data_IF_920468896105
#
_entry.id   IF_920468896105
#
_cell.length_a   1.000
_cell.length_b   1.000
_cell.length_c   1.000
_cell.angle_alpha   90.00
_cell.angle_beta   90.00
_cell.angle_gamma   90.00
#
_symmetry.space_group_name_H-M   'P 1'
#
loop_
_entity.id
_entity.type
_entity.pdbx_description
1 polymer ?
#
# COMPACT_ATOMS: atom_id res chain seq x y z
N UNK A 1 -11.66 -86.29 0.70
CA UNK A 1 -12.77 -86.43 0.61
C UNK A 1 -13.73 -86.26 2.34
N UNK A 2 -14.91 -85.09 1.35
CA UNK A 2 -15.63 -84.89 2.55
C UNK A 2 -16.96 -86.18 2.88
N UNK A 3 -16.78 -85.42 4.53
CA UNK A 3 -18.40 -86.52 4.90
C UNK A 3 -18.42 -85.43 6.15
N UNK A 4 -19.66 -84.73 6.17
CA UNK A 4 -20.51 -83.85 7.21
C UNK A 4 -21.49 -85.29 8.57
N UNK A 5 -21.48 -84.59 9.35
CA UNK A 5 -22.78 -84.82 10.18
C UNK A 5 -22.86 -84.46 11.37
N UNK A 6 -24.13 -84.38 12.33
CA UNK A 6 -24.72 -84.19 13.19
C UNK A 6 -25.42 -82.67 13.94
N UNK A 7 -26.33 -82.15 13.83
CA UNK A 7 -27.43 -82.56 14.41
C UNK A 7 -28.01 -82.10 15.76
N UNK A 8 -28.44 -81.03 15.54
CA UNK A 8 -29.48 -81.17 16.47
C UNK A 8 -29.65 -81.20 17.82
N UNK A 9 -31.01 -81.12 18.60
CA UNK A 9 -31.77 -79.69 19.01
C UNK A 9 -31.87 -79.34 20.88
N UNK A 10 -32.55 -78.43 21.28
CA UNK A 10 -33.69 -78.29 21.66
C UNK A 10 -33.25 -77.49 23.17
N UNK A 11 -34.30 -76.91 23.67
CA UNK A 11 -34.15 -76.43 25.23
C UNK A 11 -33.98 -75.07 25.78
N UNK A 12 -34.14 -74.26 26.17
CA UNK A 12 -35.71 -74.17 26.99
C UNK A 12 -36.07 -72.12 26.97
N UNK A 13 -36.94 -71.94 27.12
CA UNK A 13 -37.70 -70.78 27.31
C UNK A 13 -37.55 -70.49 28.89
N UNK A 14 -38.37 -69.51 29.61
CA UNK A 14 -38.57 -68.06 29.62
C UNK A 14 -37.89 -67.13 30.82
N UNK A 15 -37.88 -66.05 30.15
CA UNK A 15 -37.21 -65.09 31.49
C UNK A 15 -37.76 -63.55 31.51
N UNK A 16 -39.04 -63.18 31.66
CA UNK A 16 -39.33 -62.33 31.99
C UNK A 16 -38.79 -60.68 33.00
N UNK A 17 -38.70 -59.41 32.34
CA UNK A 17 -38.72 -58.19 32.79
C UNK A 17 -38.51 -56.91 32.63
N UNK A 18 -39.00 -55.93 32.61
CA UNK A 18 -38.80 -54.48 32.58
C UNK A 18 -37.91 -53.51 31.66
N UNK A 19 -38.87 -52.87 30.63
CA UNK A 19 -38.53 -51.72 30.64
C UNK A 19 -38.72 -50.70 32.43
N UNK A 20 -37.51 -49.43 31.90
CA UNK A 20 -37.88 -48.31 32.28
C UNK A 20 -37.20 -47.07 31.21
N UNK A 21 -38.22 -46.09 31.43
CA UNK A 21 -37.98 -44.75 30.72
C UNK A 21 -37.13 -44.01 29.82
N UNK A 22 -38.04 -42.74 29.25
CA UNK A 22 -37.04 -42.19 28.35
C UNK A 22 -36.30 -40.90 29.35
N UNK A 23 -34.64 -40.59 29.57
CA UNK A 23 -34.34 -39.59 30.52
C UNK A 23 -32.95 -39.36 30.66
N UNK A 24 -32.08 -39.64 29.17
CA UNK A 24 -30.93 -39.15 29.45
C UNK A 24 -30.59 -38.48 27.81
N UNK A 25 -30.22 -37.26 27.93
CA UNK A 25 -29.43 -36.93 27.10
C UNK A 25 -27.89 -37.28 27.47
N UNK A 26 -27.29 -37.75 26.60
CA UNK A 26 -26.15 -37.80 26.44
C UNK A 26 -25.26 -36.37 26.34
N UNK A 27 -24.55 -35.49 27.77
CA UNK A 27 -23.99 -34.74 27.33
C UNK A 27 -23.42 -34.21 26.18
N UNK A 28 -23.71 -33.15 25.68
CA UNK A 28 -23.19 -32.45 24.80
C UNK A 28 -21.50 -32.10 24.53
N UNK A 29 -20.85 -32.41 24.03
CA UNK A 29 -19.22 -32.81 24.52
C UNK A 29 -19.58 -31.11 23.29
N UNK A 30 -18.60 -30.34 23.97
CA UNK A 30 -18.75 -28.91 23.78
C UNK A 30 -17.87 -29.28 22.14
N UNK A 31 -18.54 -29.20 21.14
CA UNK A 31 -17.83 -28.79 20.34
C UNK A 31 -16.87 -27.67 20.21
N UNK A 32 -15.26 -28.55 20.58
CA UNK A 32 -14.18 -27.12 20.66
C UNK A 32 -14.38 -26.88 18.64
N UNK A 33 -15.08 -25.44 18.69
CA UNK A 33 -14.97 -24.49 18.05
C UNK A 33 -13.49 -24.01 17.59
N UNK A 34 -12.90 -24.94 16.90
CA UNK A 34 -11.68 -24.75 16.21
C UNK A 34 -11.60 -23.47 15.56
N UNK A 35 -11.39 -22.39 16.34
CA UNK A 35 -10.94 -21.02 15.73
C UNK A 35 -9.97 -21.44 15.05
N UNK A 36 -10.34 -21.57 13.54
CA UNK A 36 -9.37 -21.52 12.50
C UNK A 36 -8.47 -19.88 12.36
N UNK A 37 -6.96 -19.82 11.63
CA UNK A 37 -6.47 -18.75 11.73
C UNK A 37 -7.05 -17.34 10.47
N UNK A 38 -8.38 -18.16 10.51
CA UNK A 38 -9.08 -17.03 9.17
C UNK A 38 -10.58 -17.21 9.27
N UNK A 39 -11.20 -16.81 10.57
CA UNK A 39 -12.37 -15.90 10.76
C UNK A 39 -12.04 -14.57 10.98
N UNK A 40 -12.49 -14.01 9.48
CA UNK A 40 -12.18 -12.85 8.99
C UNK A 40 -14.31 -12.85 9.27
N UNK A 41 -13.81 -11.60 10.84
CA UNK A 41 -14.95 -10.75 10.87
C UNK A 41 -14.25 -9.99 10.30
N UNK A 42 -15.68 -9.31 9.25
CA UNK A 42 -15.63 -7.98 9.24
C UNK A 42 -14.69 -7.00 10.37
N UNK A 43 -14.48 -5.94 9.93
CA UNK A 43 -14.27 -5.12 10.91
C UNK A 43 -15.47 -3.88 10.65
N UNK A 44 -16.07 -4.47 11.18
CA UNK A 44 -17.43 -3.51 11.83
C UNK A 44 -16.65 -2.12 11.91
N UNK A 45 -17.11 -0.96 11.30
CA UNK A 45 -16.79 0.28 11.13
C UNK A 45 -15.13 0.63 11.12
N UNK A 46 -14.46 0.87 10.37
CA UNK A 46 -13.32 1.80 9.94
C UNK A 46 -14.48 3.22 10.80
N UNK A 47 -14.25 3.79 11.81
CA UNK A 47 -14.64 5.32 12.09
C UNK A 47 -14.73 6.05 11.19
N UNK A 48 -15.75 6.39 10.30
CA UNK A 48 -15.59 7.72 9.63
C UNK A 48 -14.69 8.63 10.50
N UNK A 49 -15.32 8.67 11.74
CA UNK A 49 -14.72 10.00 12.71
C UNK A 49 -13.26 9.79 12.69
N UNK A 50 -12.52 8.21 12.63
CA UNK A 50 -11.44 8.04 12.85
C UNK A 50 -10.70 8.06 11.33
N UNK A 51 -11.15 8.04 10.24
CA UNK A 51 -10.72 8.28 9.19
C UNK A 51 -10.74 10.11 9.45
N UNK A 52 -11.63 10.56 9.46
CA UNK A 52 -11.48 12.15 9.14
C UNK A 52 -10.71 12.49 10.42
N UNK A 53 -10.46 12.06 11.18
CA UNK A 53 -9.54 12.96 12.69
C UNK A 53 -8.09 12.47 11.67
N UNK A 54 -7.98 11.43 11.65
CA UNK A 54 -5.88 11.30 10.85
C UNK A 54 -6.24 11.55 9.69
N UNK A 55 -7.38 12.12 8.45
CA UNK A 55 -7.01 12.50 7.30
C UNK A 55 -6.98 14.51 7.75
N UNK A 56 -7.70 15.33 9.00
CA UNK A 56 -7.59 16.54 9.45
C UNK A 56 -6.43 16.56 10.06
N UNK A 57 -5.44 15.59 10.84
CA UNK A 57 -4.88 15.84 11.94
C UNK A 57 -3.35 15.80 10.49
N UNK A 58 -3.31 15.11 9.92
CA UNK A 58 -2.20 14.76 8.27
C UNK A 58 -2.36 16.47 7.53
N UNK A 59 -3.39 16.73 7.19
CA UNK A 59 -3.45 17.70 6.59
C UNK A 59 -3.17 19.14 7.50
N UNK A 60 -3.26 18.97 9.24
CA UNK A 60 -2.85 20.14 9.64
C UNK A 60 -1.36 20.30 9.82
N UNK A 61 -0.79 18.75 9.70
CA UNK A 61 0.90 18.94 9.67
C UNK A 61 1.27 19.32 8.73
N UNK A 62 0.89 18.86 7.25
CA UNK A 62 1.29 19.63 6.26
C UNK A 62 0.84 21.01 6.13
N UNK A 63 -0.21 21.48 6.59
CA UNK A 63 -0.07 23.32 6.47
C UNK A 63 0.87 23.83 7.50
N UNK A 64 0.87 23.06 8.63
CA UNK A 64 1.91 23.70 9.74
C UNK A 64 3.10 23.91 9.40
N UNK A 65 4.17 22.01 8.34
CA UNK A 65 5.18 22.61 7.86
C UNK A 65 5.23 23.30 6.70
N UNK A 66 4.59 23.55 5.81
CA UNK A 66 4.44 24.22 4.49
C UNK A 66 4.38 25.87 5.56
N UNK A 67 4.10 26.44 6.62
CA UNK A 67 4.18 27.25 7.34
C UNK A 67 5.48 28.26 8.06
N UNK A 68 6.04 26.94 8.32
CA UNK A 68 7.40 27.05 8.83
C UNK A 68 8.16 27.21 8.20
N UNK A 69 8.50 26.15 7.18
CA UNK A 69 9.55 26.23 5.85
C UNK A 69 9.33 27.42 5.34
N UNK A 70 8.09 27.80 5.09
CA UNK A 70 7.61 29.74 4.22
C UNK A 70 8.69 30.64 5.48
N UNK A 71 8.39 30.67 6.92
CA UNK A 71 8.46 31.66 7.72
C UNK A 71 9.88 31.83 7.82
N UNK A 72 10.73 30.15 7.53
CA UNK A 72 12.02 30.25 7.82
C UNK A 72 12.99 31.08 6.69
N UNK A 73 12.37 30.71 5.49
CA UNK A 73 12.74 31.35 4.64
C UNK A 73 12.86 33.04 4.52
N UNK A 74 11.43 33.55 5.08
CA UNK A 74 11.69 35.07 5.08
C UNK A 74 12.33 35.52 5.82
N UNK A 75 12.79 34.59 6.95
CA UNK A 75 13.58 35.14 8.03
C UNK A 75 15.42 34.76 7.90
N UNK A 76 15.61 34.13 7.03
CA UNK A 76 16.52 34.07 5.92
C UNK A 76 17.51 32.99 6.94
N UNK A 77 16.65 31.99 7.74
CA UNK A 77 16.64 30.10 8.53
C UNK A 77 17.14 29.70 7.35
N UNK A 78 18.51 29.18 7.91
CA UNK A 78 18.58 27.57 6.97
C UNK A 78 19.17 26.70 7.99
N UNK A 79 18.93 25.14 7.54
CA UNK A 79 19.33 24.08 8.27
C UNK A 79 20.66 23.52 7.91
N UNK A 80 21.67 22.80 8.33
CA UNK A 80 22.70 22.12 8.34
C UNK A 80 22.12 20.74 7.78
N UNK A 81 22.91 20.39 6.82
CA UNK A 81 22.72 19.25 6.09
C UNK A 81 22.74 18.05 7.06
N UNK A 82 23.12 17.52 8.11
CA UNK A 82 22.55 16.93 9.54
C UNK A 82 21.74 16.51 9.99
N UNK A 83 21.24 17.97 10.11
CA UNK A 83 20.00 18.03 10.41
C UNK A 83 18.74 17.67 9.34
N UNK A 84 18.99 18.15 8.08
CA UNK A 84 17.84 17.77 7.25
C UNK A 84 18.22 16.75 7.27
N UNK A 85 18.91 15.53 6.99
CA UNK A 85 19.77 14.17 6.72
C UNK A 85 18.63 13.15 7.75
N UNK A 86 18.66 13.90 9.40
CA UNK A 86 18.33 13.40 10.30
C UNK A 86 16.65 13.64 10.55
N UNK A 87 16.23 14.48 9.73
CA UNK A 87 14.46 15.08 9.90
C UNK A 87 13.85 14.06 8.64
N UNK A 88 14.73 14.20 7.53
CA UNK A 88 14.22 13.10 6.17
C UNK A 88 14.36 11.40 6.69
N UNK A 89 15.19 11.35 7.84
CA UNK A 89 15.38 9.69 8.20
C UNK A 89 14.26 9.58 9.21
N UNK A 90 13.95 10.57 10.18
CA UNK A 90 13.48 10.45 11.01
C UNK A 90 11.49 10.15 10.58
N UNK A 91 11.42 11.36 9.48
CA UNK A 91 9.94 11.61 9.00
C UNK A 91 9.52 10.38 8.31
N UNK A 92 10.27 9.29 7.89
CA UNK A 92 10.42 7.62 6.99
C UNK A 92 9.87 7.46 7.95
N UNK A 93 10.07 6.85 9.46
CA UNK A 93 9.58 5.53 10.17
C UNK A 93 8.45 5.32 10.44
N UNK A 94 7.69 6.45 10.66
CA UNK A 94 5.94 6.73 10.73
C UNK A 94 5.41 5.63 9.62
N UNK A 95 6.20 5.67 8.55
CA UNK A 95 5.74 4.57 7.40
C UNK A 95 5.73 3.04 7.58
N UNK A 96 6.49 2.96 8.56
CA UNK A 96 6.56 1.00 8.65
C UNK A 96 5.29 1.24 9.86
N UNK A 97 4.15 1.70 10.55
CA UNK A 97 2.90 1.57 11.33
C UNK A 97 2.17 2.80 10.69
N UNK A 98 1.91 3.01 9.96
CA UNK A 98 1.03 4.05 9.30
C UNK A 98 1.81 4.48 7.57
N UNK A 99 1.29 3.14 6.70
CA UNK A 99 2.23 3.68 5.44
C UNK A 99 1.79 4.52 4.59
N UNK A 100 0.56 4.90 4.92
CA UNK A 100 -0.21 6.31 3.69
C UNK A 100 0.16 7.54 4.52
N UNK A 101 0.25 7.95 5.73
CA UNK A 101 0.42 8.56 6.32
C UNK A 101 1.90 9.21 6.59
N UNK A 102 2.42 8.06 6.89
CA UNK A 102 3.91 8.76 6.85
C UNK A 102 4.29 8.42 6.18
N UNK A 103 4.14 7.84 4.62
CA UNK A 103 4.96 7.96 3.56
C UNK A 103 4.69 9.75 3.06
N UNK A 104 2.81 10.17 3.28
CA UNK A 104 3.10 11.80 3.01
C UNK A 104 3.68 12.46 3.50
N UNK A 105 3.82 12.30 5.04
CA UNK A 105 4.67 13.17 5.54
C UNK A 105 6.35 12.99 5.43
N UNK A 106 6.78 11.60 4.85
CA UNK A 106 8.27 11.31 4.06
C UNK A 106 8.40 12.35 2.70
N UNK A 107 7.53 12.18 2.36
CA UNK A 107 7.54 13.15 0.77
C UNK A 107 7.52 14.48 1.29
N UNK A 108 6.68 15.46 2.07
CA UNK A 108 6.37 16.40 2.36
C UNK A 108 7.44 16.78 2.95
N UNK A 109 8.53 16.09 3.75
CA UNK A 109 9.61 16.77 4.32
C UNK A 109 10.65 16.84 3.22
N UNK A 110 10.67 15.55 2.32
CA UNK A 110 11.28 15.84 1.21
C UNK A 110 11.13 17.18 0.13
N UNK A 111 10.04 17.47 0.57
CA UNK A 111 9.49 19.07 -0.59
C UNK A 111 10.34 19.79 0.36
N UNK A 112 10.34 19.88 1.86
CA UNK A 112 10.63 20.95 2.51
C UNK A 112 12.28 21.63 2.61
N UNK A 113 13.07 20.14 2.50
CA UNK A 113 14.89 20.24 2.39
C UNK A 113 15.12 21.04 1.53
N UNK A 114 14.34 21.24 0.40
CA UNK A 114 14.89 21.91 -0.68
C UNK A 114 15.24 23.28 -0.34
N UNK A 115 14.11 24.08 0.72
CA UNK A 115 13.93 25.72 1.24
C UNK A 115 14.62 25.40 2.27
N UNK A 116 14.97 24.61 2.82
CA UNK A 116 16.27 24.51 4.14
C UNK A 116 17.14 24.86 4.32
N UNK A 117 17.65 23.72 2.95
CA UNK A 117 19.33 24.10 2.90
C UNK A 117 19.52 25.37 1.59
N UNK A 118 18.38 26.06 1.71
CA UNK A 118 17.99 27.38 0.15
C UNK A 118 18.67 26.83 -1.04
N UNK A 119 18.58 25.55 -1.44
CA UNK A 119 19.75 24.92 -2.36
C UNK A 119 19.05 25.76 -3.62
N UNK A 120 17.67 26.41 -4.55
CA UNK A 120 17.88 27.04 -5.63
C UNK A 120 18.72 28.67 -5.85
N UNK A 121 19.26 28.96 -4.56
CA UNK A 121 19.90 29.86 -4.58
C UNK A 121 21.74 29.70 -4.50
N UNK A 122 22.09 28.49 -4.60
CA UNK A 122 22.86 28.00 -4.51
C UNK A 122 23.94 27.88 -6.37
N UNK A 123 24.94 27.81 -7.04
CA UNK A 123 25.17 27.87 -7.88
C UNK A 123 24.86 26.44 -8.40
N UNK A 124 24.64 26.41 -9.88
CA UNK A 124 24.62 25.52 -10.66
C UNK A 124 24.91 23.70 -9.99
N UNK A 125 26.73 23.98 -9.64
CA UNK A 125 27.34 22.76 -9.20
C UNK A 125 26.45 22.35 -8.29
N UNK A 126 26.68 23.32 -7.23
CA UNK A 126 26.22 22.96 -5.91
C UNK A 126 24.74 22.53 -6.17
N UNK A 127 23.76 22.60 -6.61
CA UNK A 127 22.67 22.15 -6.95
C UNK A 127 22.65 21.13 -7.70
N UNK A 128 23.56 20.51 -8.67
CA UNK A 128 23.93 19.49 -9.31
C UNK A 128 24.22 17.94 -8.04
N UNK A 129 25.07 18.53 -7.50
CA UNK A 129 25.79 17.70 -6.29
C UNK A 129 24.36 17.57 -4.99
N UNK A 130 23.79 18.59 -4.56
CA UNK A 130 22.39 18.47 -3.86
C UNK A 130 21.58 17.36 -4.64
N UNK A 131 21.17 17.42 -5.95
CA UNK A 131 20.35 16.41 -6.97
C UNK A 131 20.98 14.74 -6.26
N UNK A 132 22.38 14.86 -6.86
CA UNK A 132 22.54 13.09 -6.54
C UNK A 132 22.46 12.62 -4.72
N UNK A 133 22.98 13.98 -3.76
CA UNK A 133 22.40 13.47 -2.47
C UNK A 133 21.21 12.98 -2.14
N UNK A 134 20.02 13.65 -2.57
CA UNK A 134 18.69 13.89 -2.81
C UNK A 134 18.46 12.45 -3.44
N UNK A 135 18.83 12.07 -4.40
CA UNK A 135 18.50 10.77 -5.02
C UNK A 135 18.97 9.44 -4.45
N UNK A 136 19.92 9.80 -3.35
CA UNK A 136 20.01 8.77 -2.93
C UNK A 136 19.75 8.13 -1.38
N UNK A 137 19.57 9.56 -0.67
CA UNK A 137 18.50 9.74 0.02
C UNK A 137 16.68 9.36 0.61
N UNK A 138 16.30 9.71 -0.83
CA UNK A 138 14.95 9.02 -1.79
C UNK A 138 15.13 7.72 -1.26
N UNK A 139 15.78 6.75 -1.55
CA UNK A 139 15.96 5.23 -1.09
C UNK A 139 15.35 4.96 0.16
N UNK A 140 15.94 5.61 1.40
CA UNK A 140 15.41 5.48 2.52
C UNK A 140 14.00 5.22 2.64
N UNK A 141 13.15 6.51 2.51
CA UNK A 141 12.15 6.22 2.35
C UNK A 141 11.14 5.12 1.31
N UNK A 142 11.51 5.02 0.79
CA UNK A 142 11.22 3.89 -0.23
C UNK A 142 11.29 2.45 0.19
N UNK A 143 12.73 2.20 0.73
CA UNK A 143 13.20 1.33 1.43
C UNK A 143 12.19 1.24 3.02
N UNK A 144 11.69 2.07 3.69
CA UNK A 144 10.62 1.68 4.27
C UNK A 144 9.49 1.56 4.52
N UNK A 145 8.61 2.13 3.17
CA UNK A 145 7.39 1.80 2.34
C UNK A 145 7.74 0.62 1.99
N UNK A 146 8.61 -0.22 1.46
CA UNK A 146 8.78 -1.27 0.99
C UNK A 146 8.93 -2.87 2.40
N UNK A 147 9.85 -2.30 2.89
CA UNK A 147 9.53 -3.27 4.23
C UNK A 147 8.27 -2.77 4.93
N UNK A 148 7.36 -1.89 5.08
CA UNK A 148 6.12 -1.63 5.04
C UNK A 148 4.94 -2.79 4.84
N UNK A 149 5.40 -3.46 3.06
CA UNK A 149 4.53 -4.10 2.25
C UNK A 149 4.61 -5.44 2.97
N UNK A 150 6.03 -5.84 3.73
CA UNK A 150 6.03 -7.35 4.42
C UNK A 150 4.62 -7.79 5.23
N UNK A 151 3.93 -7.49 5.97
CA UNK A 151 2.72 -7.59 5.96
C UNK A 151 1.48 -7.80 5.82
N UNK A 152 1.35 -7.42 4.20
CA UNK A 152 0.78 -6.88 3.07
C UNK A 152 0.09 -8.35 2.96
N UNK A 153 -1.54 -8.93 2.08
CA UNK A 153 -1.59 -10.05 1.40
C UNK A 153 -1.52 -9.99 0.35
N UNK A 154 -2.10 -9.46 -0.56
CA UNK A 154 -1.51 -9.60 -2.18
C UNK A 154 -0.56 -9.67 -2.64
N UNK A 155 -0.06 -10.64 -2.69
CA UNK A 155 1.21 -10.95 -3.34
C UNK A 155 1.74 -10.34 -4.50
N UNK A 156 0.53 -9.94 -5.53
CA UNK A 156 0.68 -9.12 -6.95
C UNK A 156 1.07 -8.37 -6.61
N UNK A 157 0.77 -7.28 -5.65
CA UNK A 157 1.07 -6.62 -5.33
C UNK A 157 2.68 -6.05 -4.56
N UNK A 158 2.51 -7.05 -3.63
CA UNK A 158 4.26 -6.97 -3.43
C UNK A 158 5.37 -7.35 -4.24
N UNK A 159 5.16 -8.14 -5.13
CA UNK A 159 6.17 -8.88 -6.62
C UNK A 159 6.24 -7.06 -6.98
N UNK A 160 4.43 -6.38 -7.57
CA UNK A 160 4.74 -5.51 -8.47
C UNK A 160 5.79 -4.18 -7.78
N UNK A 161 6.03 -3.47 -6.28
CA UNK A 161 6.94 -3.06 -5.65
C UNK A 161 7.62 -3.23 -5.29
N UNK A 162 8.32 -4.81 -5.36
CA UNK A 162 9.44 -5.25 -5.11
C UNK A 162 10.32 -4.94 -6.97
N UNK A 163 9.75 -5.52 -7.92
CA UNK A 163 9.68 -5.10 -9.16
C UNK A 163 10.35 -3.26 -9.67
N UNK A 164 9.08 -2.73 -9.03
CA UNK A 164 9.42 -0.95 -9.24
C UNK A 164 10.59 -0.49 -8.48
N UNK A 165 10.49 -1.30 -6.95
CA UNK A 165 11.46 -0.53 -6.36
C UNK A 165 13.22 -0.61 -6.69
N UNK A 166 13.56 -2.35 -7.00
CA UNK A 166 14.45 -2.82 -8.15
C UNK A 166 14.57 -1.49 -8.46
N UNK A 167 14.29 -1.40 -9.73
CA UNK A 167 14.21 -0.32 -10.94
C UNK A 167 14.54 0.87 -10.53
N UNK A 168 14.12 1.43 -9.39
CA UNK A 168 14.34 2.76 -9.09
C UNK A 168 15.89 2.15 -8.61
N UNK A 169 16.14 1.48 -7.88
CA UNK A 169 17.39 1.00 -7.30
C UNK A 169 18.67 0.90 -8.23
N UNK A 170 18.51 0.82 -9.65
CA UNK A 170 19.00 0.62 -10.45
C UNK A 170 19.28 1.83 -11.34
N UNK A 171 18.03 2.20 -11.46
CA UNK A 171 18.28 3.98 -11.78
C UNK A 171 18.69 4.60 -11.17
N UNK A 172 18.99 5.04 -9.84
CA UNK A 172 19.89 5.70 -8.93
C UNK A 172 21.18 5.23 -9.01
N UNK A 173 21.31 3.98 -8.98
CA UNK A 173 23.09 3.65 -9.08
C UNK A 173 23.41 4.23 -10.45
N UNK A 174 22.82 3.90 -11.52
CA UNK A 174 23.29 4.12 -12.88
C UNK A 174 23.45 5.74 -13.06
N UNK A 175 22.39 6.47 -12.38
CA UNK A 175 22.72 7.98 -12.46
C UNK A 175 23.76 8.55 -11.83
N UNK A 176 23.92 7.63 -9.85
CA UNK A 176 25.34 8.07 -9.46
C UNK A 176 26.62 8.16 -10.37
N UNK A 177 26.76 6.54 -11.01
CA UNK A 177 27.73 6.11 -12.02
C UNK A 177 28.30 6.85 -12.83
N UNK A 178 27.27 7.81 -14.03
CA UNK A 178 27.49 8.40 -15.03
C UNK A 178 26.64 9.64 -15.11
N UNK A 179 26.96 10.55 -13.83
CA UNK A 179 25.35 11.43 -13.34
C UNK A 179 24.89 11.96 -14.74
N UNK A 180 24.05 10.72 -15.61
CA UNK A 180 23.02 11.59 -16.46
C UNK A 180 21.85 11.24 -16.31
N UNK A 181 21.21 12.49 -16.17
CA UNK A 181 19.73 13.48 -15.83
C UNK A 181 18.58 12.38 -16.52
N UNK A 182 18.80 11.75 -18.22
CA UNK A 182 18.01 11.07 -18.95
C UNK A 182 17.81 9.24 -18.32
N UNK A 183 18.49 9.09 -17.58
CA UNK A 183 18.11 8.01 -16.79
C UNK A 183 17.28 7.57 -15.78
N UNK A 184 16.83 9.04 -14.82
CA UNK A 184 15.80 9.02 -14.32
C UNK A 184 14.71 8.64 -15.15
N UNK A 185 14.58 9.43 -16.24
CA UNK A 185 13.30 9.45 -17.34
C UNK A 185 12.98 7.77 -17.23
N UNK A 186 13.90 7.26 -17.91
CA UNK A 186 14.55 5.68 -18.62
C UNK A 186 14.09 4.50 -17.39
N UNK A 187 13.74 5.42 -15.59
CA UNK A 187 13.87 4.57 -14.07
C UNK A 187 13.52 5.30 -13.85
N UNK A 188 11.95 5.95 -14.00
CA UNK A 188 10.75 6.78 -13.38
C UNK A 188 10.65 5.84 -11.82
N UNK A 189 10.44 6.71 -10.77
CA UNK A 189 9.56 6.19 -9.36
C UNK A 189 8.44 5.70 -9.39
N UNK A 190 8.10 4.54 -10.15
CA UNK A 190 6.78 4.01 -10.17
C UNK A 190 6.09 3.77 -8.95
N UNK A 191 7.37 3.29 -8.44
CA UNK A 191 7.37 2.71 -7.07
C UNK A 191 6.11 3.35 -6.33
N UNK A 192 6.77 4.53 -5.74
CA UNK A 192 5.62 5.67 -4.80
C UNK A 192 4.62 5.97 -5.30
N UNK A 193 4.25 6.14 -6.36
CA UNK A 193 2.45 5.86 -7.00
C UNK A 193 1.76 5.08 -6.49
N UNK A 194 2.63 3.38 -7.07
CA UNK A 194 2.14 2.54 -6.42
C UNK A 194 1.76 2.02 -4.82
N UNK A 195 2.68 2.43 -3.97
CA UNK A 195 2.43 2.03 -2.47
C UNK A 195 1.48 3.56 -2.42
N UNK A 196 1.65 4.48 -2.52
CA UNK A 196 0.69 5.56 -2.33
C UNK A 196 -0.87 5.24 -2.86
N UNK A 197 -1.52 4.23 -3.88
CA UNK A 197 -2.43 3.98 -4.20
C UNK A 197 -2.91 2.56 -3.55
N UNK A 198 -1.95 1.89 -2.97
CA UNK A 198 -2.53 0.63 -2.39
C UNK A 198 -2.70 1.09 -0.92
N UNK A 199 -1.84 1.83 -0.24
CA UNK A 199 -1.72 2.72 1.00
C UNK A 199 -3.15 3.17 1.14
N UNK A 200 -3.24 4.13 0.06
CA UNK A 200 -4.82 4.46 0.37
C UNK A 200 -5.71 3.87 0.27
N UNK A 201 -5.93 2.90 -0.77
CA UNK A 201 -6.48 1.75 -1.26
C UNK A 201 -7.13 0.88 0.70
N UNK A 202 -6.25 0.83 0.81
CA UNK A 202 -6.30 -0.46 2.29
C UNK A 202 -6.82 0.41 3.36
N UNK A 203 -6.09 1.93 3.33
CA UNK A 203 -6.77 2.98 4.52
C UNK A 203 -8.63 3.41 4.59
N UNK A 204 -8.95 3.07 3.09
CA UNK A 204 -10.26 3.53 3.20
C UNK A 204 -11.42 2.00 3.07
N UNK A 205 -10.80 1.23 2.25
CA UNK A 205 -11.53 -0.46 2.09
C UNK A 205 -11.32 -0.87 3.54
N UNK A 206 -10.44 -0.68 3.46
CA UNK A 206 -10.33 -2.00 5.25
C UNK A 206 -9.95 -3.44 4.79
N UNK A 207 -9.10 -3.82 3.89
CA UNK A 207 -9.14 -5.33 3.17
C UNK A 207 -7.58 -4.47 1.99
N UNK A 208 -7.44 -6.51 2.05
CA UNK A 208 -5.81 -6.09 1.92
C UNK A 208 -5.72 -6.63 0.19
N UNK A 209 -6.47 -6.51 -0.17
CA UNK A 209 -6.21 -7.12 -1.29
C UNK A 209 -7.03 -6.63 -2.94
N UNK A 210 -6.20 -5.49 -3.54
CA UNK A 210 -6.32 -4.57 -4.55
C UNK A 210 -6.62 -5.49 -6.27
N UNK A 211 -5.11 -6.11 -6.45
CA UNK A 211 -4.98 -6.54 -7.48
C UNK A 211 -5.35 -7.94 -7.65
N UNK A 212 -7.10 -8.05 -8.35
CA UNK A 212 -7.33 -9.25 -8.23
C UNK A 212 -7.56 -9.69 -9.55
N UNK A 213 -7.26 -9.21 -10.60
CA UNK A 213 -7.45 -9.30 -12.09
C UNK A 213 -5.86 -8.95 -12.97
N UNK A 214 -5.79 -9.51 -14.16
CA UNK A 214 -4.40 -9.06 -14.86
C UNK A 214 -4.91 -7.44 -15.43
N UNK A 215 -6.14 -7.49 -15.85
CA UNK A 215 -7.00 -5.71 -15.99
C UNK A 215 -6.80 -4.68 -14.92
N UNK A 216 -7.17 -5.15 -13.71
CA UNK A 216 -7.11 -4.50 -12.69
C UNK A 216 -5.63 -3.72 -12.31
N UNK A 217 -4.56 -4.34 -12.59
CA UNK A 217 -2.90 -4.89 -12.30
C UNK A 217 -2.10 -3.73 -13.62
N UNK A 218 -2.89 -3.86 -14.93
CA UNK A 218 -2.74 -3.18 -16.00
C UNK A 218 -3.24 -1.77 -15.96
N UNK A 219 -4.35 -1.61 -15.56
CA UNK A 219 -4.83 -0.19 -15.12
C UNK A 219 -3.74 0.43 -14.35
N UNK A 220 -3.95 -0.15 -12.70
CA UNK A 220 -3.35 0.34 -11.47
C UNK A 220 -2.58 1.01 -12.09
N UNK A 221 -1.29 -0.05 -12.70
CA UNK A 221 0.14 0.18 -12.81
C UNK A 221 0.37 1.45 -14.05
N UNK A 222 -0.36 1.73 -14.95
CA UNK A 222 -0.28 2.56 -16.28
C UNK A 222 -0.72 3.98 -15.63
N UNK A 223 -1.85 3.96 -14.54
CA UNK A 223 -2.39 5.07 -14.23
C UNK A 223 -1.25 5.60 -13.02
N UNK A 224 -0.74 4.88 -12.04
CA UNK A 224 0.43 4.63 -11.55
C UNK A 224 1.80 5.72 -11.91
N UNK A 225 1.88 5.10 -13.61
CA UNK A 225 3.07 5.16 -13.89
C UNK A 225 2.80 6.90 -14.58
N UNK A 226 1.50 7.37 -14.45
CA UNK A 226 1.06 8.69 -15.70
C UNK A 226 1.94 10.14 -15.07
N UNK A 227 1.61 10.03 -13.69
CA UNK A 227 2.25 11.50 -12.98
C UNK A 227 3.57 11.71 -13.45
N UNK A 228 4.41 10.44 -12.89
CA UNK A 228 5.71 10.33 -13.29
C UNK A 228 6.45 10.45 -14.33
N UNK A 229 5.67 10.11 -15.55
CA UNK A 229 6.18 10.12 -16.85
C UNK A 229 5.87 11.91 -17.33
N UNK A 230 4.43 12.46 -16.28
CA UNK A 230 4.33 13.90 -17.14
C UNK A 230 5.53 14.65 -16.69
N UNK A 231 5.84 14.78 -14.92
CA UNK A 231 7.11 15.17 -14.22
C UNK A 231 8.05 15.22 -14.83
N UNK A 232 8.42 13.91 -15.28
CA UNK A 232 10.35 13.82 -15.81
C UNK A 232 10.04 14.13 -17.49
N UNK A 233 9.06 14.37 -18.30
CA UNK A 233 8.88 15.00 -19.17
C UNK A 233 8.89 16.82 -19.63
N UNK A 234 8.52 16.95 -18.42
CA UNK A 234 8.60 18.35 -17.73
C UNK A 234 10.11 19.35 -17.65
N UNK A 235 10.61 18.30 -16.19
CA UNK A 235 11.67 18.67 -15.87
C UNK A 235 12.57 18.44 -16.65
N UNK A 236 12.79 17.35 -17.94
CA UNK A 236 14.13 16.90 -18.29
C UNK A 236 13.87 17.20 -20.19
N UNK A 237 13.03 17.06 -20.75
CA UNK A 237 12.46 17.40 -21.82
C UNK A 237 12.34 18.73 -21.99
N UNK A 238 11.27 19.58 -21.41
CA UNK A 238 11.40 20.93 -21.34
C UNK A 238 12.06 21.88 -20.48
N UNK A 239 12.79 20.93 -20.04
CA UNK A 239 13.26 22.40 -18.59
C UNK A 239 12.72 22.55 -18.08
N UNK A 240 11.52 23.12 -17.84
CA UNK A 240 10.66 23.66 -17.06
C UNK A 240 9.54 23.02 -16.08
N UNK A 241 8.52 24.05 -15.27
CA UNK A 241 7.81 22.66 -14.56
C UNK A 241 6.65 22.76 -15.08
N UNK A 242 5.79 21.75 -14.79
CA UNK A 242 4.13 21.90 -15.69
C UNK A 242 3.14 22.72 -15.18
N UNK A 243 3.75 23.86 -14.31
CA UNK A 243 3.07 24.88 -14.31
C UNK A 243 3.38 26.29 -14.76
N UNK A 244 4.44 26.25 -15.16
CA UNK A 244 5.58 27.27 -15.98
C UNK A 244 4.62 27.18 -17.02
N UNK A 245 4.16 25.94 -18.17
CA UNK A 245 3.58 25.96 -19.17
C UNK A 245 1.99 27.19 -19.31
N UNK A 246 0.64 26.89 -18.33
CA UNK A 246 -0.23 27.73 -18.80
C UNK A 246 -0.33 28.62 -17.03
N UNK A 247 -0.19 30.26 -17.65
CA UNK A 247 -0.79 31.30 -16.21
C UNK A 247 -1.81 31.07 -16.32
N UNK A 248 -2.27 30.08 -14.98
CA UNK A 248 -3.93 30.24 -14.80
C UNK A 248 -4.04 31.46 -14.03
N UNK A 249 -5.17 31.75 -13.83
CA UNK A 249 -6.02 33.57 -13.41
C UNK A 249 -6.12 33.28 -12.01
N UNK A 250 -5.26 32.47 -11.50
CA UNK A 250 -5.63 31.75 -9.73
C UNK A 250 -3.86 32.96 -9.09
N UNK A 251 -4.04 32.91 -8.27
CA UNK A 251 -2.99 33.34 -7.32
C UNK A 251 -1.46 32.75 -7.39
N UNK A 252 -0.46 32.97 -7.62
CA UNK A 252 0.98 32.18 -7.85
C UNK A 252 1.06 31.09 -6.76
N UNK A 253 0.92 31.40 -5.67
CA UNK A 253 0.84 29.89 -4.45
C UNK A 253 -0.17 28.83 -4.96
N UNK A 254 -0.95 29.00 -5.58
CA UNK A 254 -2.13 28.01 -5.43
C UNK A 254 -1.96 27.17 -7.24
N UNK A 255 -1.63 28.06 -7.94
CA UNK A 255 -1.33 27.10 -9.62
C UNK A 255 -0.44 25.94 -8.86
N UNK A 256 0.32 25.62 -8.64
CA UNK A 256 1.61 24.40 -8.46
C UNK A 256 0.34 23.29 -7.37
N UNK A 257 -0.36 23.75 -6.72
CA UNK A 257 -1.32 22.78 -6.07
C UNK A 257 -2.39 22.22 -7.00
N UNK A 258 -2.84 23.08 -7.70
CA UNK A 258 -3.84 22.80 -9.08
C UNK A 258 -3.47 21.46 -10.19
N UNK A 259 -1.91 21.67 -10.50
CA UNK A 259 -1.55 21.29 -11.44
C UNK A 259 -1.04 19.64 -10.93
N UNK A 260 -0.69 19.36 -9.53
CA UNK A 260 -0.28 18.42 -8.59
C UNK A 260 -1.52 17.78 -8.35
N UNK A 261 -2.78 18.70 -8.13
CA UNK A 261 -4.08 18.28 -8.07
C UNK A 261 -4.54 17.12 -9.38
N UNK A 262 -4.33 17.87 -10.69
CA UNK A 262 -4.68 17.71 -11.78
C UNK A 262 -4.49 16.16 -12.13
N UNK A 263 -2.49 15.94 -12.01
CA UNK A 263 -1.98 14.78 -12.74
C UNK A 263 -2.10 13.86 -11.24
N UNK A 264 -2.74 13.74 -10.39
CA UNK A 264 -3.00 13.14 -9.36
C UNK A 264 -4.75 11.84 -8.86
N UNK A 265 -5.14 13.30 -10.04
CA UNK A 265 -6.71 13.00 -10.09
C UNK A 265 -7.28 11.75 -10.56
N UNK A 266 -6.47 11.45 -11.87
CA UNK A 266 -6.66 9.84 -12.20
C UNK A 266 -6.48 8.94 -10.99
N UNK A 267 -5.48 9.15 -10.54
CA UNK A 267 -5.19 7.93 -9.10
C UNK A 267 -6.23 8.08 -8.15
N UNK A 268 -6.48 8.84 -7.82
CA UNK A 268 -7.56 8.94 -6.80
C UNK A 268 -8.97 8.54 -7.20
N UNK A 269 -9.68 8.81 -8.50
CA UNK A 269 -10.57 8.42 -9.02
C UNK A 269 -10.67 7.01 -8.92
N UNK A 270 -9.22 6.46 -9.37
CA UNK A 270 -9.04 4.51 -9.69
C UNK A 270 -9.23 4.20 -8.20
N UNK A 271 -8.63 4.89 -6.68
CA UNK A 271 -8.41 4.27 -5.49
C UNK A 271 -10.14 3.79 -4.83
N UNK A 272 -11.09 5.64 -5.81
CA UNK A 272 -12.59 5.64 -5.23
C UNK A 272 -13.17 4.19 -5.73
N UNK A 273 -13.02 4.20 -7.42
CA UNK A 273 -13.72 3.24 -8.04
C UNK A 273 -13.82 1.78 -7.64
N UNK A 274 -12.06 1.24 -7.48
CA UNK A 274 -11.71 0.39 -6.90
C UNK A 274 -12.31 -0.13 -5.35
N UNK A 275 -12.63 1.01 -4.33
CA UNK A 275 -13.06 0.92 -3.06
C UNK A 275 -14.73 0.86 -3.15
N UNK A 276 -15.43 1.63 -3.92
CA UNK A 276 -16.62 1.65 -3.87
C UNK A 276 -17.40 0.61 -5.25
N UNK A 277 -16.36 -0.37 -6.12
CA UNK A 277 -16.89 -1.37 -7.08
C UNK A 277 -17.64 -2.83 -6.01
N UNK A 278 -18.78 -2.79 -6.46
CA UNK A 278 -19.71 -3.64 -5.99
C UNK A 278 -18.76 -5.08 -5.88
N UNK A 279 -18.30 -5.45 -5.35
CA UNK A 279 -17.63 -6.96 -5.11
C UNK A 279 -18.72 -8.04 -5.87
N UNK A 280 -18.53 -8.55 -7.26
CA UNK A 280 -19.15 -9.52 -7.19
C UNK A 280 -18.56 -10.42 -6.42
N UNK A 281 -18.82 -11.61 -5.76
CA UNK A 281 -18.58 -12.62 -4.56
C UNK A 281 -18.74 -13.69 -5.94
N UNK A 282 -17.60 -14.42 -6.83
CA UNK A 282 -17.63 -15.33 -7.60
C UNK A 282 -17.57 -16.36 -6.48
N UNK A 283 -18.56 -16.93 -6.00
CA UNK A 283 -18.89 -18.84 -5.43
C UNK A 283 -17.38 -19.41 -4.24
N UNK A 284 -18.14 -19.68 -3.22
CA UNK A 284 -17.76 -20.74 -2.61
C UNK A 284 -17.30 -21.94 -3.22
N UNK A 285 -16.47 -21.75 -4.14
CA UNK A 285 -16.09 -23.17 -4.91
C UNK A 285 -15.32 -23.76 -3.83
N UNK A 286 -15.51 -24.42 -3.09
CA UNK A 286 -14.72 -25.54 -2.34
C UNK A 286 -15.24 -26.67 -3.48
N UNK A 287 -14.22 -26.99 -4.31
CA UNK A 287 -14.19 -28.11 -5.26
C UNK A 287 -15.32 -29.31 -4.54
N UNK A 288 -15.70 -29.84 -5.16
CA UNK A 288 -16.36 -31.09 -4.50
C UNK A 288 -15.50 -32.04 -4.87
N UNK A 289 -14.70 -32.61 -3.97
CA UNK A 289 -13.95 -34.22 -4.02
C UNK A 289 -14.71 -35.08 -4.86
N UNK A 290 -13.91 -35.17 -6.21
CA UNK A 290 -14.28 -36.56 -6.85
C UNK A 290 -13.54 -38.02 -6.86
N UNK A 291 -14.17 -38.53 -5.88
CA UNK A 291 -14.14 -39.86 -4.94
C UNK A 291 -15.52 -40.09 -4.72
N UNK A 292 -16.50 -41.34 -5.06
CA UNK A 292 -15.91 -42.59 -5.81
C UNK A 292 -17.74 -42.84 -5.68
N UNK A 293 -17.59 -43.95 -6.64
CA UNK A 293 -18.37 -44.72 -7.42
C UNK A 293 -18.06 -45.79 -8.33
N UNK A 294 -17.50 -46.90 -7.57
CA UNK A 294 -17.38 -48.17 -8.10
C UNK A 294 -19.50 -48.82 -9.31
N UNK A 295 -18.69 -48.82 -10.34
CA UNK A 295 -19.44 -50.49 -10.96
C UNK A 295 -18.32 -50.74 -11.72
#
# INVERSE_FOLDING_TARGET
>A
MSTPSDEAPAGTTPGLISSPHPGAHPASVPQRRRFGPLDWVPREGANDLGLIGRALLLAALILAGDRITVLMGHQGWTLDRGAVVFLRLLSALPVLRFPFEGLVVALEVDKWDWFWLAAGQEPTKAQLAYQEWDKFLDLFPLTMALVATWRWRDLTMKRLLIATFALRVVGVTLFLLTPQRWLLIVFPNVFENLILVYAAFRLIAGHDVLLTSRRVTIVVGVIALMPKMVEEYFLHFLERRPWDWVNLPIPDGMEPRVWVIAMYFPLLVTVLYLVWRPRIRIGNRVWPARVQGRR
#
